data_IF_768737741711
#
_entry.id   IF_768737741711
#
_cell.length_a   1.000
_cell.length_b   1.000
_cell.length_c   1.000
_cell.angle_alpha   90.00
_cell.angle_beta   90.00
_cell.angle_gamma   90.00
#
_symmetry.space_group_name_H-M   'P 1'
#
loop_
_entity.id
_entity.type
_entity.pdbx_description
1 polymer ?
#
# COMPACT_ATOMS: atom_id res chain seq x y z
N UNK A 1 6.92 7.07 4.91
CA UNK A 1 6.28 5.81 4.24
C UNK A 1 7.60 5.63 3.66
N UNK A 2 8.02 4.46 2.88
CA UNK A 2 8.67 3.93 1.72
C UNK A 2 8.46 3.58 0.52
N UNK A 3 8.62 4.39 -0.33
CA UNK A 3 8.29 4.29 -1.66
C UNK A 3 7.94 2.81 -2.10
N UNK A 4 8.58 1.56 -1.45
CA UNK A 4 8.63 0.29 -1.28
C UNK A 4 6.99 -0.28 -0.98
N UNK A 5 6.83 0.56 0.46
CA UNK A 5 5.50 0.58 0.88
C UNK A 5 4.81 0.74 0.32
N UNK A 6 4.60 1.21 0.05
CA UNK A 6 3.23 2.28 -1.17
C UNK A 6 3.34 1.59 -2.33
N UNK A 7 3.90 1.16 -3.21
CA UNK A 7 4.14 -0.35 -4.13
C UNK A 7 3.29 -1.24 -3.63
N UNK A 8 3.81 -2.10 -3.03
CA UNK A 8 2.98 -3.42 -2.17
C UNK A 8 1.65 -2.79 -1.55
N UNK A 9 1.21 -1.95 -1.00
CA UNK A 9 -0.01 -1.73 -0.60
C UNK A 9 -1.00 -1.27 -1.74
N UNK A 10 -0.37 -0.72 -3.01
CA UNK A 10 -1.04 -0.60 -4.13
C UNK A 10 -1.14 -1.74 -4.96
N UNK A 11 -0.17 -2.64 -5.02
CA UNK A 11 -0.37 -4.46 -5.23
C UNK A 11 -1.58 -5.10 -4.51
N UNK A 12 -1.58 -4.91 -3.30
CA UNK A 12 -2.42 -5.64 -2.64
C UNK A 12 -3.74 -5.28 -3.14
N UNK A 13 -4.19 -3.82 -2.82
CA UNK A 13 -5.55 -3.22 -3.53
C UNK A 13 -5.83 -3.79 -4.77
N UNK A 14 -4.85 -3.97 -5.62
CA UNK A 14 -5.25 -4.79 -7.03
C UNK A 14 -5.48 -5.76 -7.11
N UNK A 15 -4.52 -6.74 -6.48
CA UNK A 15 -5.07 -8.07 -6.23
C UNK A 15 -6.38 -8.41 -5.59
N UNK A 16 -6.89 -7.52 -4.64
CA UNK A 16 -8.21 -7.69 -4.19
C UNK A 16 -8.97 -7.30 -4.34
N UNK A 17 -8.99 -6.36 -6.00
CA UNK A 17 -10.04 -6.56 -6.83
C UNK A 17 -9.90 -7.21 -7.67
N UNK A 18 -8.93 -7.34 -8.25
CA UNK A 18 -9.02 -8.64 -9.21
C UNK A 18 -9.35 -9.70 -8.65
N UNK A 19 -9.56 -10.22 -7.14
CA UNK A 19 -10.07 -11.96 -6.73
C UNK A 19 -11.56 -11.25 -6.83
N UNK A 20 -12.09 -10.36 -6.45
CA UNK A 20 -13.86 -10.20 -6.38
C UNK A 20 -14.01 -10.08 -7.74
N UNK A 21 -13.26 -9.51 -9.08
CA UNK A 21 -13.89 -9.94 -9.93
C UNK A 21 -14.04 -11.45 -10.82
N UNK A 22 -12.76 -12.02 -9.76
CA UNK A 22 -13.14 -13.41 -10.63
C UNK A 22 -13.95 -14.52 -10.06
N UNK A 23 -14.10 -14.20 -8.34
CA UNK A 23 -15.37 -14.34 -7.79
C UNK A 23 -16.50 -14.06 -8.75
N UNK A 24 -16.53 -13.24 -8.84
CA UNK A 24 -17.74 -12.79 -9.18
C UNK A 24 -18.30 -13.85 -11.00
N UNK A 25 -17.29 -13.50 -12.12
CA UNK A 25 -17.44 -14.51 -12.84
C UNK A 25 -17.43 -15.75 -12.50
N UNK A 26 -16.91 -16.44 -11.61
CA UNK A 26 -17.11 -18.17 -11.36
C UNK A 26 -18.83 -18.09 -10.79
N UNK A 27 -19.11 -17.17 -10.04
CA UNK A 27 -20.72 -17.10 -9.76
C UNK A 27 -21.67 -16.91 -10.33
N UNK A 28 -21.36 -15.62 -11.85
CA UNK A 28 -22.37 -15.87 -12.43
C UNK A 28 -22.54 -16.96 -13.56
N UNK A 29 -20.89 -18.27 -14.02
CA UNK A 29 -20.73 -19.10 -14.82
C UNK A 29 -21.62 -20.46 -14.28
N UNK A 30 -21.93 -20.31 -12.89
CA UNK A 30 -22.56 -21.42 -12.02
C UNK A 30 -24.03 -21.35 -11.99
N UNK A 31 -24.57 -20.35 -11.77
CA UNK A 31 -25.61 -19.45 -11.69
C UNK A 31 -26.50 -19.52 -13.20
N UNK A 32 -25.40 -19.43 -14.32
CA UNK A 32 -26.08 -19.63 -15.78
C UNK A 32 -25.89 -21.09 -16.18
N UNK A 33 -25.38 -22.23 -15.39
CA UNK A 33 -25.26 -23.59 -15.66
C UNK A 33 -26.42 -24.27 -14.77
N UNK A 34 -27.30 -23.29 -13.40
CA UNK A 34 -27.97 -23.91 -12.82
C UNK A 34 -29.29 -23.58 -13.60
N UNK A 35 -29.54 -22.11 -14.14
CA UNK A 35 -30.32 -22.03 -14.93
C UNK A 35 -30.63 -22.67 -16.19
N UNK A 36 -29.45 -23.15 -17.00
CA UNK A 36 -29.95 -23.93 -18.02
C UNK A 36 -29.96 -25.19 -17.56
N UNK A 37 -29.97 -25.67 -16.46
CA UNK A 37 -30.55 -27.16 -16.06
C UNK A 37 -31.42 -27.44 -15.94
N UNK A 38 -32.04 -25.98 -15.38
CA UNK A 38 -33.32 -26.09 -14.63
C UNK A 38 -34.63 -25.55 -15.80
N UNK A 39 -34.09 -25.53 -17.26
CA UNK A 39 -34.81 -25.38 -18.61
C UNK A 39 -34.71 -26.78 -19.14
N UNK A 40 -34.22 -27.69 -19.25
CA UNK A 40 -34.23 -28.47 -19.92
C UNK A 40 -34.79 -29.96 -19.57
N UNK A 41 -35.75 -30.90 -19.63
CA UNK A 41 -35.61 -32.51 -18.87
C UNK A 41 -34.67 -32.87 -19.38
N UNK A 42 -33.58 -33.05 -19.02
CA UNK A 42 -32.23 -33.16 -19.81
C UNK A 42 -31.66 -34.51 -19.50
N UNK A 43 -31.68 -35.74 -20.73
CA UNK A 43 -31.16 -36.77 -20.02
C UNK A 43 -29.90 -37.19 -19.16
N UNK A 44 -29.48 -37.89 -18.71
CA UNK A 44 -28.00 -37.83 -17.78
C UNK A 44 -27.19 -38.22 -18.68
N UNK A 45 -26.97 -38.19 -19.96
CA UNK A 45 -25.99 -38.19 -20.73
C UNK A 45 -25.23 -36.55 -21.03
N UNK A 46 -26.53 -35.70 -21.36
CA UNK A 46 -26.47 -34.32 -21.50
C UNK A 46 -25.84 -33.59 -20.13
N UNK A 47 -26.00 -33.87 -19.43
CA UNK A 47 -25.76 -33.83 -17.60
C UNK A 47 -24.24 -33.65 -17.57
N UNK A 48 -23.86 -34.95 -18.22
CA UNK A 48 -22.56 -35.28 -18.41
C UNK A 48 -21.39 -33.84 -19.33
N UNK A 49 -22.05 -34.01 -20.05
CA UNK A 49 -21.42 -33.21 -20.99
C UNK A 49 -21.26 -31.74 -20.40
N UNK A 50 -22.57 -31.19 -20.03
CA UNK A 50 -22.38 -29.96 -19.68
C UNK A 50 -21.97 -29.79 -18.08
N UNK A 51 -21.31 -30.93 -17.56
CA UNK A 51 -20.64 -31.27 -16.18
C UNK A 51 -19.26 -30.44 -16.94
N UNK A 52 -18.80 -31.87 -17.31
CA UNK A 52 -17.51 -31.47 -18.32
C UNK A 52 -17.14 -29.98 -18.82
N UNK A 53 -18.20 -29.49 -19.25
CA UNK A 53 -18.10 -28.01 -20.03
C UNK A 53 -18.04 -26.99 -18.65
N UNK A 54 -18.68 -26.86 -17.49
CA UNK A 54 -18.41 -26.42 -16.58
C UNK A 54 -17.19 -26.56 -16.27
N UNK A 55 -16.69 -27.53 -15.91
CA UNK A 55 -15.67 -27.63 -15.26
C UNK A 55 -14.15 -27.05 -15.80
N UNK A 56 -14.30 -27.48 -17.31
CA UNK A 56 -13.38 -26.45 -18.09
C UNK A 56 -13.38 -25.72 -18.02
N UNK A 57 -14.48 -24.86 -17.74
CA UNK A 57 -14.40 -22.87 -17.67
C UNK A 57 -14.20 -22.48 -16.65
N UNK A 58 -14.39 -23.47 -15.47
CA UNK A 58 -14.27 -22.81 -14.32
C UNK A 58 -12.53 -22.91 -13.93
N UNK A 59 -12.18 -24.27 -13.69
CA UNK A 59 -10.90 -24.72 -13.59
C UNK A 59 -9.84 -23.57 -13.81
N UNK A 60 -9.62 -23.09 -14.90
CA UNK A 60 -8.59 -21.76 -15.21
C UNK A 60 -9.33 -20.34 -14.09
N UNK A 61 -10.25 -20.41 -13.95
CA UNK A 61 -10.94 -18.81 -13.28
C UNK A 61 -10.65 -19.44 -11.06
N UNK A 62 -10.61 -20.69 -11.36
CA UNK A 62 -10.61 -21.17 -9.99
C UNK A 62 -8.95 -21.33 -9.47
N UNK A 63 -8.24 -21.33 -10.67
CA UNK A 63 -6.80 -21.57 -10.54
C UNK A 63 -6.08 -19.99 -10.02
N UNK A 64 -6.88 -19.29 -11.45
CA UNK A 64 -6.27 -17.75 -11.05
C UNK A 64 -6.92 -16.95 -9.46
N UNK A 65 -8.00 -17.64 -9.00
CA UNK A 65 -8.62 -17.70 -7.86
C UNK A 65 -7.34 -17.85 -6.92
N UNK A 66 -7.17 -19.04 -6.74
CA UNK A 66 -6.11 -19.68 -5.83
C UNK A 66 -4.74 -18.41 -5.61
N UNK A 67 -4.38 -18.57 -7.03
CA UNK A 67 -3.14 -17.96 -7.21
C UNK A 67 -3.13 -16.53 -6.60
N UNK A 68 -4.08 -15.47 -7.22
CA UNK A 68 -4.64 -14.37 -6.45
C UNK A 68 -4.59 -14.43 -4.46
N UNK A 69 -5.40 -15.42 -3.98
CA UNK A 69 -5.12 -15.39 -3.03
C UNK A 69 -3.60 -15.62 -2.10
N UNK A 70 -2.49 -16.63 -3.22
CA UNK A 70 -1.29 -16.53 -2.34
C UNK A 70 -0.55 -15.42 -2.70
N UNK A 71 -0.88 -14.92 -3.19
CA UNK A 71 0.19 -13.69 -3.84
C UNK A 71 -0.34 -12.52 -2.74
N UNK A 72 -2.41 -11.94 -2.17
CA UNK A 72 -2.27 -11.16 -1.41
C UNK A 72 -1.58 -11.77 0.07
N UNK A 73 -1.73 -12.71 0.62
CA UNK A 73 -1.01 -13.11 1.40
C UNK A 73 0.75 -12.92 1.28
N UNK A 74 1.51 -13.58 0.28
CA UNK A 74 2.48 -13.06 0.82
C UNK A 74 3.05 -11.59 0.60
N UNK A 75 2.08 -10.77 -0.10
CA UNK A 75 2.32 -8.85 -0.07
C UNK A 75 1.85 -8.61 1.41
N UNK A 76 0.90 -9.45 1.48
CA UNK A 76 0.70 -8.76 3.39
C UNK A 76 1.51 -9.34 4.29
N UNK A 77 2.33 -10.16 4.16
CA UNK A 77 3.48 -10.35 4.96
C UNK A 77 4.70 -9.78 4.49
N UNK A 78 5.29 -9.31 3.57
CA UNK A 78 5.91 -8.52 3.00
C UNK A 78 5.67 -7.09 3.66
N UNK A 79 4.40 -6.75 3.61
CA UNK A 79 3.79 -5.92 3.97
C UNK A 79 4.61 -5.32 5.56
N UNK A 80 4.04 -6.12 6.27
CA UNK A 80 3.81 -6.63 7.89
C UNK A 80 5.32 -6.15 8.31
N UNK A 81 6.56 -7.12 7.76
CA UNK A 81 8.18 -6.99 7.83
C UNK A 81 8.81 -5.98 7.60
N UNK A 82 8.13 -4.98 6.34
CA UNK A 82 8.66 -3.66 6.22
C UNK A 82 8.24 -2.71 7.22
N UNK A 83 7.00 -2.53 7.37
CA UNK A 83 6.46 -1.85 8.44
C UNK A 83 7.26 -2.14 9.84
N UNK A 84 7.69 -3.15 10.20
CA UNK A 84 8.66 -3.39 11.74
C UNK A 84 9.33 -2.89 11.26
N UNK A 85 10.46 -3.14 9.95
CA UNK A 85 11.77 -3.02 9.96
C UNK A 85 11.44 -0.93 10.03
N UNK A 86 10.50 0.11 9.00
CA UNK A 86 10.48 1.12 9.38
C UNK A 86 10.24 1.79 10.79
N UNK A 87 9.52 0.58 11.67
CA UNK A 87 9.01 1.01 12.68
C UNK A 87 10.88 1.31 13.77
N UNK A 88 11.73 0.10 13.52
CA UNK A 88 12.91 -0.11 14.36
C UNK A 88 13.92 1.30 13.92
N UNK A 89 14.06 1.32 12.89
CA UNK A 89 14.47 2.64 11.73
C UNK A 89 14.43 4.14 12.83
N UNK A 90 13.20 4.11 12.95
CA UNK A 90 12.37 5.15 13.57
C UNK A 90 12.55 5.25 15.50
N UNK A 91 12.87 4.27 15.69
CA UNK A 91 13.45 4.34 17.23
C UNK A 91 14.81 4.13 17.43
N UNK A 92 15.64 3.72 16.83
CA UNK A 92 17.25 4.08 16.50
C UNK A 92 17.82 5.26 15.97
N UNK A 93 17.11 6.07 15.61
CA UNK A 93 17.13 7.66 15.14
C UNK A 93 16.63 8.41 16.05
N UNK A 94 15.50 8.05 17.02
CA UNK A 94 14.86 8.96 18.29
C UNK A 94 16.41 8.44 19.56
N UNK A 95 16.86 7.19 19.90
CA UNK A 95 18.13 6.85 20.72
C UNK A 95 19.34 7.60 20.46
N UNK A 96 19.30 8.47 19.10
CA UNK A 96 20.86 8.72 19.38
C UNK A 96 20.60 10.50 19.24
N UNK A 97 19.44 11.28 19.78
CA UNK A 97 19.90 12.43 20.19
C UNK A 97 19.32 13.32 20.85
N UNK A 98 19.87 12.43 22.46
CA UNK A 98 19.93 12.74 23.60
C UNK A 98 21.17 12.75 24.12
N UNK A 99 22.24 13.15 23.19
CA UNK A 99 23.60 13.22 24.23
C UNK A 99 24.17 14.66 23.32
N UNK A 100 24.46 15.73 23.35
CA UNK A 100 25.61 16.93 23.64
C UNK A 100 24.68 17.76 23.11
N UNK A 101 24.37 18.74 24.55
CA UNK A 101 24.33 20.05 25.19
C UNK A 101 24.79 20.10 26.43
N UNK A 102 25.66 20.03 26.41
CA UNK A 102 26.03 19.75 27.80
C UNK A 102 27.57 20.61 27.71
N UNK A 103 27.37 21.69 27.51
CA UNK A 103 28.84 22.66 28.15
C UNK A 103 29.00 23.69 28.25
N UNK A 104 28.47 24.16 29.59
CA UNK A 104 28.65 25.31 30.40
C UNK A 104 29.86 26.05 29.78
N UNK A 105 29.29 27.56 29.80
CA UNK A 105 30.45 28.83 29.34
C UNK A 105 29.70 30.28 30.19
N UNK A 106 29.54 29.96 31.31
CA UNK A 106 28.92 31.34 31.86
C UNK A 106 29.86 32.33 32.38
N UNK A 107 30.00 33.62 31.62
CA UNK A 107 31.21 34.58 32.34
C UNK A 107 30.59 35.88 31.90
N UNK A 108 29.57 36.78 32.26
CA UNK A 108 29.65 37.89 33.07
C UNK A 108 30.46 39.36 31.98
N UNK A 109 29.53 40.30 31.86
CA UNK A 109 29.96 42.05 32.46
C UNK A 109 30.47 42.72 31.24
N UNK A 110 29.50 43.84 31.11
CA UNK A 110 29.78 45.09 31.30
C UNK A 110 30.64 46.16 29.96
N UNK A 111 29.84 47.11 30.11
CA UNK A 111 30.00 48.57 29.45
C UNK A 111 30.08 48.61 27.93
N UNK A 112 28.67 49.22 27.71
CA UNK A 112 28.95 50.89 27.64
C UNK A 112 29.74 51.95 26.32
N UNK A 113 29.10 52.42 25.86
CA UNK A 113 29.58 53.56 25.40
C UNK A 113 30.14 54.00 23.84
N UNK A 114 29.77 54.88 22.36
CA UNK A 114 30.10 54.49 21.11
C UNK A 114 29.07 55.69 20.71
N UNK A 115 28.88 56.62 21.22
CA UNK A 115 27.80 57.78 20.54
C UNK A 115 28.48 58.28 19.75
N UNK A 116 27.59 58.87 18.41
CA UNK A 116 27.87 60.36 17.33
C UNK A 116 28.41 59.52 16.00
N UNK A 117 27.61 60.21 15.09
CA UNK A 117 26.64 61.55 14.55
C UNK A 117 26.41 60.88 12.98
N UNK A 118 24.86 61.23 13.00
CA UNK A 118 24.64 62.32 11.89
C UNK A 118 25.79 62.77 10.82
N UNK A 119 25.59 62.02 8.86
CA UNK A 119 24.75 63.09 8.08
C UNK A 119 24.17 62.29 7.17
N UNK A 120 23.28 63.53 6.90
CA UNK A 120 22.48 63.63 5.57
C UNK A 120 22.79 63.02 3.56
N UNK A 121 22.41 62.64 3.13
CA UNK A 121 22.00 63.39 1.56
C UNK A 121 20.95 62.73 1.06
N UNK A 122 19.80 63.46 1.21
CA UNK A 122 18.78 63.05 0.21
C UNK A 122 19.65 63.86 -1.08
N UNK A 123 18.96 63.23 -2.81
CA UNK A 123 18.71 63.99 -3.94
C UNK A 123 19.36 62.99 -5.15
N UNK A 124 18.78 62.22 -5.59
CA UNK A 124 17.69 63.17 -6.85
C UNK A 124 18.61 62.64 -8.26
N UNK A 125 17.70 62.27 -9.13
CA UNK A 125 17.64 62.03 -10.60
C UNK A 125 18.50 61.29 -11.20
N UNK A 126 17.44 60.55 -12.06
CA UNK A 126 17.44 60.19 -13.50
C UNK A 126 16.77 58.92 -13.85
#
# INVERSE_FOLDING_TARGET
MSPKSDLIKSRITLYKHRKLIVEARIDQKVDEHERMLSQVDYSKEYEAVFDEQLTRTLKPMWDELLALGENIEELEAESKELEALEALEVSEASEGKETSEASKGKETSEASEGKETSKALEGEES
#
